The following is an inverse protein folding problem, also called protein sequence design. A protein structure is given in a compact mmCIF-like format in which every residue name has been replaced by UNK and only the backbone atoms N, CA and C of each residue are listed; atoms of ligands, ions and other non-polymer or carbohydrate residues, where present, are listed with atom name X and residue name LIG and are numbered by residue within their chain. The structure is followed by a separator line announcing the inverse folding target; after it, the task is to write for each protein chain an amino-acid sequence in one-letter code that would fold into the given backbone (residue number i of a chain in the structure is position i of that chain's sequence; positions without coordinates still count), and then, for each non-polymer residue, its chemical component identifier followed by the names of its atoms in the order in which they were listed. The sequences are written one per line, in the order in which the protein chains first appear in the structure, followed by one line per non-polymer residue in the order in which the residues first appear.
data_IF_689640691833
#
_entry.id   IF_689640691833
#
_cell.length_a   1.000
_cell.length_b   1.000
_cell.length_c   1.000
_cell.angle_alpha   90.00
_cell.angle_beta   90.00
_cell.angle_gamma   90.00
#
_symmetry.space_group_name_H-M   'P 1'
#
loop_
_entity.id
_entity.type
_entity.pdbx_description
1 polymer ?
#
# COMPACT_ATOMS: atom_id res chain seq x y z
N UNK A 1 9.71 2.78 8.02
CA UNK A 1 10.44 2.32 7.12
C UNK A 1 10.57 0.85 6.82
N UNK A 2 10.57 0.30 6.10
CA UNK A 2 10.54 -1.34 6.20
C UNK A 2 11.69 -1.71 5.39
N UNK A 3 11.41 -2.81 6.00
CA UNK A 3 13.23 -3.78 5.14
C UNK A 3 12.51 -4.40 4.19
N UNK A 4 12.95 -4.48 2.53
CA UNK A 4 12.24 -5.08 1.55
C UNK A 4 13.30 -6.06 0.80
N UNK A 5 13.27 -6.98 0.34
CA UNK A 5 13.89 -7.79 -0.67
C UNK A 5 13.65 -8.52 -1.23
N UNK A 6 14.08 -8.64 -2.41
CA UNK A 6 13.47 -9.76 -3.78
C UNK A 6 13.04 -11.07 -3.20
N UNK A 7 11.85 -11.75 -4.05
CA UNK A 7 11.92 -13.29 -2.92
C UNK A 7 12.77 -14.54 -3.29
N UNK A 8 13.41 -15.24 -2.84
CA UNK A 8 14.19 -16.71 -2.83
C UNK A 8 15.91 -15.69 -3.07
N UNK A 9 16.14 -16.87 -3.42
CA UNK A 9 17.85 -16.82 -3.42
C UNK A 9 18.51 -15.57 -3.92
N UNK A 10 17.54 -14.58 -5.27
CA UNK A 10 17.73 -13.63 -5.33
C UNK A 10 17.76 -12.34 -4.51
N UNK A 11 17.09 -12.24 -3.60
CA UNK A 11 17.38 -11.26 -2.53
C UNK A 11 18.15 -11.75 -1.18
N UNK A 12 19.11 -12.25 -1.23
CA UNK A 12 20.25 -12.99 -0.59
C UNK A 12 21.56 -12.47 -1.21
N UNK A 13 21.48 -12.16 -1.95
CA UNK A 13 22.70 -11.77 -2.80
C UNK A 13 23.19 -10.84 -2.48
N UNK A 14 24.71 -10.52 -2.44
CA UNK A 14 25.37 -8.85 -2.22
C UNK A 14 24.94 -8.37 -3.46
N UNK A 15 24.52 -7.29 -3.13
CA UNK A 15 24.36 -6.58 -3.91
C UNK A 15 25.58 -4.53 -4.02
N UNK A 16 25.88 -4.02 -4.98
CA UNK A 16 26.47 -3.04 -4.71
C UNK A 16 26.03 -1.71 -4.00
N UNK A 17 25.49 -1.56 -2.99
CA UNK A 17 25.09 -0.23 -2.54
C UNK A 17 23.45 -0.82 -1.73
N UNK A 18 23.02 0.06 -1.78
CA UNK A 18 21.49 0.05 -0.80
C UNK A 18 20.69 0.20 -1.69
N UNK A 19 19.41 -0.46 -2.40
CA UNK A 19 18.41 0.38 -3.17
C UNK A 19 17.30 0.84 -1.81
N UNK A 20 16.99 2.02 -2.16
CA UNK A 20 16.01 3.01 -1.59
C UNK A 20 14.72 3.16 -2.18
N UNK A 21 13.81 2.79 -1.86
CA UNK A 21 12.13 3.30 -2.88
C UNK A 21 11.80 4.02 -1.28
N UNK A 22 11.11 5.13 -1.90
CA UNK A 22 10.42 6.03 -1.78
C UNK A 22 8.71 6.36 -2.47
N UNK A 23 8.00 6.19 -1.10
CA UNK A 23 6.63 6.52 -1.50
C UNK A 23 5.89 7.71 -0.51
N UNK A 24 5.72 8.42 -1.69
CA UNK A 24 4.78 9.64 -1.27
C UNK A 24 3.27 9.40 -1.28
N UNK A 25 3.06 8.52 -0.81
CA UNK A 25 1.52 8.18 -0.24
C UNK A 25 0.85 9.35 0.40
N UNK A 26 1.04 10.56 0.24
CA UNK A 26 -0.10 11.54 0.89
C UNK A 26 0.73 13.24 0.37
N UNK A 27 -0.16 13.41 -0.29
CA UNK A 27 0.34 14.76 -0.46
C UNK A 27 -0.33 16.30 0.70
N UNK A 28 0.38 16.74 0.84
CA UNK A 28 0.38 17.83 2.22
C UNK A 28 -0.68 19.15 0.89
N UNK A 29 -0.77 19.49 -0.06
CA UNK A 29 -1.85 20.28 -0.95
C UNK A 29 -2.23 19.34 -2.13
N UNK A 30 -3.01 17.86 -2.24
CA UNK A 30 -3.80 17.74 -2.87
C UNK A 30 -2.69 17.05 -4.34
N UNK A 31 -1.16 17.30 -3.91
CA UNK A 31 -0.53 16.35 -5.51
C UNK A 31 -0.73 15.12 -5.60
N UNK A 32 0.16 14.67 -6.58
CA UNK A 32 0.30 13.16 -6.91
C UNK A 32 0.95 12.59 -6.31
N UNK A 33 0.35 11.14 -5.98
CA UNK A 33 1.18 10.05 -5.04
C UNK A 33 2.37 9.85 -5.89
N UNK A 34 2.90 9.32 -5.78
CA UNK A 34 4.52 8.54 -6.19
C UNK A 34 5.40 7.93 -5.87
N UNK A 35 5.86 6.87 -6.68
CA UNK A 35 7.22 6.18 -5.95
C UNK A 35 8.25 6.47 -6.61
N UNK A 36 9.30 6.57 -5.98
CA UNK A 36 11.08 7.29 -6.54
C UNK A 36 11.54 5.85 -6.22
N UNK A 37 12.66 5.61 -6.77
CA UNK A 37 13.72 4.86 -6.09
C UNK A 37 15.09 5.32 -6.34
N UNK A 38 16.27 5.15 -5.28
CA UNK A 38 17.32 5.88 -5.44
C UNK A 38 18.34 4.30 -4.75
N UNK A 39 19.40 4.87 -5.81
CA UNK A 39 20.84 3.84 -5.17
C UNK A 39 21.52 5.04 -4.20
N UNK A 40 21.74 4.23 -3.03
CA UNK A 40 22.70 4.89 -1.93
C UNK A 40 24.24 3.97 -1.82
N UNK A 41 25.20 4.05 -1.86
CA UNK A 41 26.41 3.03 -1.45
C UNK A 41 25.95 2.75 -0.52
N UNK A 42 26.22 2.69 0.50
CA UNK A 42 25.85 2.20 2.18
C UNK A 42 24.70 2.63 2.68
N UNK A 43 24.41 1.88 4.20
CA UNK A 43 23.61 2.44 4.69
C UNK A 43 23.65 3.94 5.74
N UNK A 44 25.08 4.33 5.34
CA UNK A 44 25.41 5.74 5.81
C UNK A 44 24.81 6.61 5.04
N UNK A 45 24.56 6.16 4.02
CA UNK A 45 23.86 7.30 2.80
C UNK A 45 22.41 7.33 3.00
N UNK A 46 21.68 6.24 3.47
CA UNK A 46 20.24 6.57 4.12
C UNK A 46 20.36 7.99 5.22
N UNK A 47 21.35 8.54 5.84
CA UNK A 47 20.76 9.55 6.81
C UNK A 47 21.33 10.98 5.70
N UNK A 48 21.92 10.86 4.26
CA UNK A 48 22.10 12.11 4.19
C UNK A 48 20.93 12.11 2.93
N UNK A 49 19.98 11.20 2.68
CA UNK A 49 18.48 11.52 2.13
C UNK A 49 17.98 12.51 2.42
N UNK A 50 17.71 14.22 1.33
CA UNK A 50 16.66 14.61 2.24
C UNK A 50 15.60 14.55 1.68
N UNK A 51 14.50 13.20 2.20
CA UNK A 51 13.37 13.43 1.60
C UNK A 51 12.25 14.46 2.63
N UNK A 52 11.44 15.14 1.26
CA UNK A 52 10.52 16.06 1.68
C UNK A 52 9.02 15.66 1.09
N UNK A 53 8.61 15.34 2.04
CA UNK A 53 6.86 15.00 1.92
C UNK A 53 6.13 15.69 0.77
N UNK A 54 5.81 15.15 -0.47
CA UNK A 54 5.11 15.62 -1.60
C UNK A 54 6.52 16.20 -2.52
N UNK A 55 7.62 16.13 -2.82
CA UNK A 55 8.83 16.39 -3.20
C UNK A 55 9.56 15.88 -4.24
N UNK A 56 9.89 15.53 -5.33
CA UNK A 56 10.38 14.84 -6.09
C UNK A 56 11.97 14.95 -4.99
N UNK A 57 12.67 13.48 -4.92
CA UNK A 57 13.97 13.53 -3.64
C UNK A 57 15.22 13.71 -4.81
N UNK A 58 16.25 14.65 -4.37
CA UNK A 58 17.57 14.67 -5.19
C UNK A 58 17.65 13.65 -5.51
N UNK A 59 18.23 13.47 -7.06
CA UNK A 59 19.02 12.01 -7.33
C UNK A 59 18.43 10.71 -7.35
N UNK A 60 16.58 10.78 -7.40
CA UNK A 60 15.81 9.44 -7.57
C UNK A 60 15.25 9.66 -8.89
N UNK A 61 15.01 8.54 -9.34
CA UNK A 61 14.17 8.12 -10.52
C UNK A 61 13.43 8.33 -10.13
N UNK A 62 11.92 8.70 -10.90
CA UNK A 62 10.32 8.48 -10.70
C UNK A 62 10.15 6.71 -11.35
N UNK A 63 9.37 6.20 -10.48
CA UNK A 63 8.92 4.99 -10.89
C UNK A 63 7.51 5.03 -11.60
N UNK A 64 7.43 4.09 -12.89
CA UNK A 64 6.08 4.01 -13.64
C UNK A 64 5.42 3.11 -13.14
N UNK A 65 5.65 2.12 -11.84
CA UNK A 65 4.67 1.07 -12.09
C UNK A 65 4.52 1.02 -10.14
N UNK A 66 3.88 0.28 -10.10
CA UNK A 66 3.64 0.31 -8.23
C UNK A 66 4.41 -0.88 -7.42
N UNK A 67 4.95 -0.67 -6.61
CA UNK A 67 5.51 -1.75 -5.33
C UNK A 67 4.72 -3.08 -4.70
N UNK A 68 4.57 -4.25 -5.12
CA UNK A 68 3.46 -5.01 -3.99
C UNK A 68 4.73 -5.48 -3.51
N UNK A 69 4.45 -5.30 -1.98
CA UNK A 69 4.93 -5.77 -0.33
C UNK A 69 4.57 -6.63 0.00
N UNK A 70 5.05 -7.68 -0.07
CA UNK A 70 4.46 -9.23 0.76
C UNK A 70 5.10 -9.42 2.04
N UNK A 71 4.55 -9.51 3.03
CA UNK A 71 4.93 -9.73 4.23
C UNK A 71 5.23 -11.42 4.70
N UNK A 72 7.16 -11.37 4.94
CA UNK A 72 7.63 -12.65 4.58
C UNK A 72 8.41 -12.83 6.07
N UNK A 73 7.87 -12.10 7.34
CA UNK A 73 8.85 -11.76 7.99
C UNK A 73 7.69 -13.22 9.28
N UNK A 74 9.25 -13.59 9.91
CA UNK A 74 8.73 -15.14 10.56
C UNK A 74 8.65 -15.07 12.11
N UNK A 75 10.12 -14.13 12.40
CA UNK A 75 10.40 -13.85 14.03
C UNK A 75 9.11 -13.61 15.19
N UNK A 76 8.32 -12.90 14.24
CA UNK A 76 7.11 -12.23 15.40
C UNK A 76 5.94 -13.22 15.08
N UNK A 77 5.56 -13.74 13.83
CA UNK A 77 4.54 -14.69 13.86
C UNK A 77 4.96 -15.41 12.45
N UNK A 78 4.85 -16.97 12.84
CA UNK A 78 4.67 -17.69 11.45
C UNK A 78 3.99 -17.76 10.34
N UNK A 79 2.96 -16.92 10.59
CA UNK A 79 1.58 -17.03 9.31
C UNK A 79 2.44 -16.38 8.34
N UNK A 80 2.90 -15.36 8.69
CA UNK A 80 3.44 -14.01 7.46
C UNK A 80 4.35 -14.94 6.59
N UNK A 81 5.37 -15.62 7.22
CA UNK A 81 6.61 -16.60 6.69
C UNK A 81 6.27 -18.22 5.89
N UNK A 82 4.91 -18.54 6.54
CA UNK A 82 4.38 -20.14 5.59
C UNK A 82 3.37 -18.99 4.77
N UNK A 83 2.45 -18.14 4.53
CA UNK A 83 1.84 -18.17 3.84
C UNK A 83 2.21 -17.15 2.90
N UNK A 84 3.42 -15.95 3.58
CA UNK A 84 3.85 -14.85 2.47
C UNK A 84 4.81 -15.54 1.05
N UNK A 85 5.62 -16.42 1.83
CA UNK A 85 6.54 -16.93 0.60
C UNK A 85 6.17 -17.34 -0.42
N UNK A 86 5.44 -18.65 0.12
CA UNK A 86 4.62 -18.83 -1.32
C UNK A 86 4.27 -18.12 -2.38
N UNK A 87 3.30 -17.10 -1.80
CA UNK A 87 2.45 -16.05 -2.50
C UNK A 87 3.44 -15.07 -3.12
N UNK A 88 4.48 -14.71 -1.95
CA UNK A 88 5.74 -13.61 -2.92
C UNK A 88 6.56 -14.49 -3.93
N UNK A 89 6.96 -15.52 -3.92
CA UNK A 89 7.28 -16.55 -4.90
C UNK A 89 6.93 -16.55 -6.16
N UNK A 90 5.35 -17.02 -6.02
CA UNK A 90 4.55 -17.09 -7.10
C UNK A 90 4.32 -15.94 -8.07
N UNK A 91 3.87 -14.93 -7.54
CA UNK A 91 3.73 -13.15 -8.03
C UNK A 91 5.33 -12.90 -8.41
N UNK A 92 6.45 -12.84 -7.59
CA UNK A 92 7.23 -12.13 -8.34
C UNK A 92 8.36 -13.01 -9.63
N UNK A 93 7.24 -14.12 -9.92
CA UNK A 93 7.88 -15.33 -10.99
C UNK A 93 6.80 -14.47 -12.23
N UNK A 94 6.02 -13.75 -12.01
CA UNK A 94 4.98 -12.96 -12.61
C UNK A 94 5.29 -11.78 -13.28
N UNK A 95 5.63 -10.98 -11.83
CA UNK A 95 5.62 -9.37 -11.68
C UNK A 95 7.21 -9.24 -11.12
N UNK A 96 8.75 -9.95 -11.59
CA UNK A 96 9.38 -9.27 -11.09
C UNK A 96 10.32 -8.03 -10.81
N UNK A 97 9.46 -6.84 -11.24
CA UNK A 97 10.09 -5.64 -10.82
C UNK A 97 8.69 -5.22 -9.77
N UNK A 98 7.87 -5.50 -10.03
CA UNK A 98 6.92 -5.42 -8.48
C UNK A 98 6.89 -5.62 -7.42
N UNK A 99 7.28 -7.21 -7.54
CA UNK A 99 7.15 -7.95 -6.33
C UNK A 99 8.28 -8.05 -4.67
N UNK A 100 8.02 -7.71 -3.96
CA UNK A 100 8.79 -7.84 -3.04
C UNK A 100 8.56 -8.31 -1.69
N UNK A 101 9.11 -9.07 -0.77
CA UNK A 101 9.28 -9.39 0.42
C UNK A 101 9.46 -8.42 1.05
N UNK A 102 8.67 -8.11 2.39
CA UNK A 102 8.77 -6.96 3.29
C UNK A 102 9.20 -7.51 4.69
N UNK A 103 9.50 -7.06 5.52
CA UNK A 103 9.56 -6.94 6.94
C UNK A 103 8.54 -6.81 7.62
N UNK A 104 8.34 -6.77 8.72
CA UNK A 104 6.94 -7.22 9.20
C UNK A 104 6.09 -5.88 9.29
N UNK A 105 4.75 -5.67 8.73
CA UNK A 105 4.00 -5.03 8.53
C UNK A 105 2.89 -4.98 9.06
N UNK A 106 2.95 -5.40 10.73
CA UNK A 106 1.67 -5.62 11.54
C UNK A 106 0.53 -6.38 11.01
N UNK A 107 0.50 -6.74 10.22
CA UNK A 107 -0.92 -7.04 9.62
C UNK A 107 -0.54 -9.12 9.99
N UNK A 108 -0.61 -9.12 10.67
CA UNK A 108 0.13 -10.84 11.02
C UNK A 108 -1.76 -11.77 10.93
N UNK A 109 -2.04 -11.15 11.53
CA UNK A 109 -3.90 -11.82 11.65
C UNK A 109 -4.04 -12.31 10.23
N UNK A 110 -3.90 -11.49 8.97
CA UNK A 110 -4.72 -11.41 7.69
C UNK A 110 -3.38 -11.93 7.15
N UNK A 111 -2.54 -12.47 7.20
CA UNK A 111 -1.42 -13.38 6.83
C UNK A 111 -2.27 -14.46 5.00
N UNK A 112 -1.35 -14.07 4.41
CA UNK A 112 -0.59 -13.19 3.91
C UNK A 112 -1.21 -11.93 3.86
N UNK A 113 0.09 -10.79 4.60
CA UNK A 113 -0.60 -9.42 4.85
C UNK A 113 0.20 -8.60 3.65
N UNK A 114 -0.13 -8.12 3.07
CA UNK A 114 0.53 -7.49 1.93
C UNK A 114 0.39 -5.33 1.74
N UNK A 115 1.17 -4.80 1.10
CA UNK A 115 0.95 -3.39 1.23
C UNK A 115 1.13 -2.98 -0.41
N UNK A 116 0.47 -2.30 -0.96
CA UNK A 116 0.80 -2.00 -1.76
C UNK A 116 1.14 -0.06 -2.14
N UNK A 117 1.99 -0.12 -2.95
CA UNK A 117 2.60 1.41 -2.89
C UNK A 117 2.81 1.81 -4.59
N UNK A 118 2.48 3.12 -4.60
CA UNK A 118 2.83 4.66 -3.28
C UNK A 118 1.39 4.97 -2.61
N UNK A 119 0.12 4.39 -3.49
CA UNK A 119 -1.45 4.17 -2.61
C UNK A 119 -1.36 3.66 -1.04
N UNK A 120 -0.42 3.40 -0.30
CA UNK A 120 -0.27 2.56 0.97
C UNK A 120 -1.52 2.28 1.31
N UNK A 121 -2.08 1.09 -0.02
CA UNK A 121 -3.17 0.07 0.49
C UNK A 121 -3.04 -1.70 1.06
N UNK A 122 -3.54 -1.49 2.02
CA UNK A 122 -3.25 -2.74 2.75
C UNK A 122 -4.14 -3.60 2.23
N UNK A 123 -3.72 -5.00 2.24
CA UNK A 123 -4.00 -6.40 2.00
C UNK A 123 -4.27 -7.37 2.67
N UNK A 124 -5.01 -8.60 3.02
CA UNK A 124 -4.95 -9.55 3.79
C UNK A 124 -5.90 -10.47 3.22
N UNK A 125 -5.03 -12.05 3.81
CA UNK A 125 -5.55 -13.44 3.46
C UNK A 125 -5.81 -13.75 1.68
N UNK A 126 -5.26 -12.77 0.79
CA UNK A 126 -5.41 -12.80 -0.64
C UNK A 126 -4.78 -14.41 -1.53
N UNK A 127 -5.36 -14.75 -2.11
CA UNK A 127 -4.99 -16.11 -2.78
C UNK A 127 -4.05 -15.44 -3.95
N UNK A 128 -3.87 -16.55 -4.41
CA UNK A 128 -2.46 -16.20 -5.69
C UNK A 128 -2.85 -15.72 -6.89
N UNK A 129 -4.69 -15.83 -6.86
CA UNK A 129 -5.50 -15.10 -7.66
C UNK A 129 -5.91 -13.63 -7.79
N UNK A 130 -6.51 -13.40 -6.29
CA UNK A 130 -6.35 -11.95 -6.23
C UNK A 130 -5.27 -11.19 -5.63
N UNK A 131 -4.02 -12.18 -5.47
CA UNK A 131 -2.66 -11.41 -5.74
C UNK A 131 -2.39 -10.18 -6.63
N UNK A 132 -2.31 -11.93 -8.15
CA UNK A 132 -2.20 -10.85 -9.23
C UNK A 132 -3.68 -10.22 -9.57
N UNK A 133 -4.80 -10.20 -9.31
CA UNK A 133 -5.82 -9.02 -9.46
C UNK A 133 -5.36 -7.93 -8.99
N UNK A 134 -4.81 -8.01 -7.82
CA UNK A 134 -4.36 -6.58 -6.90
C UNK A 134 -3.21 -5.94 -7.88
N UNK A 135 -2.35 -6.88 -8.67
CA UNK A 135 -1.22 -6.11 -8.97
C UNK A 135 -1.91 -5.61 -10.53
N UNK A 136 -2.72 -6.09 -10.97
CA UNK A 136 -3.21 -6.30 -12.32
C UNK A 136 -4.37 -4.54 -12.51
N UNK A 137 -5.39 -4.84 -11.51
CA UNK A 137 -5.96 -3.68 -10.78
C UNK A 137 -5.08 -2.33 -10.70
N UNK A 138 -3.70 -2.40 -9.80
CA UNK A 138 -3.36 -1.07 -9.77
C UNK A 138 -2.28 -0.64 -10.73
N UNK A 139 -1.73 -1.27 -11.71
CA UNK A 139 -1.82 -0.87 -13.13
C UNK A 139 -2.79 -0.01 -14.11
N UNK A 140 -3.65 -0.64 -13.93
CA UNK A 140 -4.73 0.26 -14.44
C UNK A 140 -5.39 1.32 -13.11
N UNK A 141 -4.76 1.70 -12.61
CA UNK A 141 -5.39 3.19 -11.49
C UNK A 141 -6.43 2.38 -10.29
N UNK A 142 -6.70 1.27 -10.75
CA UNK A 142 -7.71 0.95 -9.58
C UNK A 142 -7.11 -0.10 -8.56
N UNK A 143 -8.03 0.01 -7.42
CA UNK A 143 -8.16 -0.54 -5.84
C UNK A 143 -8.55 -1.90 -6.22
N UNK A 144 -8.28 -2.76 -6.20
CA UNK A 144 -8.70 -4.55 -5.81
C UNK A 144 -9.30 -4.67 -4.95
N UNK A 145 -10.60 -4.94 -4.83
CA UNK A 145 -11.74 -4.86 -3.58
C UNK A 145 -11.56 -5.83 -2.82
N UNK A 146 -11.50 -7.03 -3.59
CA UNK A 146 -11.03 -8.60 -2.80
C UNK A 146 -10.05 -8.85 -1.78
N UNK A 147 -10.02 -8.69 -0.36
CA UNK A 147 -8.83 -8.66 0.97
C UNK A 147 -8.84 -7.13 0.91
N UNK A 148 -8.48 -5.99 0.74
CA UNK A 148 -8.33 -4.61 0.59
C UNK A 148 -9.02 -4.17 2.32
N UNK A 149 -7.89 -3.97 2.79
CA UNK A 149 -8.18 -3.97 4.18
C UNK A 149 -8.29 -1.81 4.65
N UNK A 150 -8.05 -1.30 3.07
CA UNK A 150 -8.25 0.19 3.11
C UNK A 150 -6.67 1.00 3.67
N UNK A 151 -6.90 2.06 2.83
CA UNK A 151 -5.51 3.24 2.69
C UNK A 151 -4.81 3.52 4.06
N UNK A 152 -3.53 3.12 4.42
CA UNK A 152 -2.93 3.25 5.30
C UNK A 152 -2.31 4.42 6.04
N UNK A 153 -2.85 5.40 4.96
CA UNK A 153 -2.75 6.78 5.58
C UNK A 153 -4.15 7.87 6.45
N UNK A 154 -5.27 6.69 6.68
CA UNK A 154 -6.19 6.58 7.61
C UNK A 154 -5.69 5.85 8.50
N UNK A 155 -6.93 5.92 9.90
CA UNK A 155 -6.94 5.53 10.63
C UNK A 155 -7.82 4.45 10.79
N UNK A 156 -8.16 3.48 11.56
CA UNK A 156 -8.47 2.18 11.40
C UNK A 156 -9.97 2.51 10.93
N UNK A 157 -10.61 3.65 11.75
CA UNK A 157 -12.12 3.59 11.11
C UNK A 157 -12.39 4.61 10.15
N UNK A 158 -11.43 5.44 9.40
CA UNK A 158 -11.13 5.83 8.60
C UNK A 158 -11.37 5.07 7.25
N UNK A 159 -10.26 3.22 7.38
CA UNK A 159 -10.33 2.55 6.43
C UNK A 159 -11.45 1.95 6.36
N UNK A 160 -12.23 2.11 7.68
CA UNK A 160 -13.24 0.80 7.54
C UNK A 160 -14.37 1.44 6.57
N UNK A 161 -14.48 3.08 6.96
CA UNK A 161 -15.86 4.06 6.16
C UNK A 161 -15.20 4.18 4.68
N UNK A 162 -14.33 4.63 4.33
CA UNK A 162 -13.40 4.50 2.77
C UNK A 162 -14.55 3.03 2.10
N UNK A 163 -13.68 2.16 2.70
CA UNK A 163 -14.76 0.66 2.07
C UNK A 163 -15.58 0.79 2.02
N UNK A 164 -16.37 0.97 3.22
CA UNK A 164 -17.89 0.97 3.00
C UNK A 164 -18.46 1.39 2.02
N UNK A 165 -17.91 2.84 1.73
CA UNK A 165 -18.32 4.02 1.36
C UNK A 165 -18.13 3.23 -0.70
N UNK A 166 -16.70 3.20 -0.85
CA UNK A 166 -16.59 2.52 -2.02
C UNK A 166 -17.11 1.32 -2.64
N UNK A 167 -17.90 0.49 -1.74
CA UNK A 167 -18.67 -0.59 -2.05
C UNK A 167 -20.28 -0.19 -2.14
N UNK A 168 -20.40 0.88 -1.30
CA UNK A 168 -21.83 1.22 -1.94
C UNK A 168 -21.92 1.94 -2.97
N UNK A 169 -20.74 3.08 -3.39
CA UNK A 169 -20.74 3.72 -4.50
C UNK A 169 -20.26 3.08 -5.96
N UNK A 170 -19.58 1.96 -5.88
CA UNK A 170 -19.19 0.73 -6.41
C UNK A 170 -17.86 1.86 -7.53
N UNK A 171 -17.18 2.23 -6.70
CA UNK A 171 -16.22 3.35 -7.21
C UNK A 171 -14.76 2.67 -6.57
N UNK A 172 -13.71 2.54 -7.59
CA UNK A 172 -12.82 1.76 -7.43
C UNK A 172 -11.75 2.11 -7.81
N UNK A 173 -11.32 3.34 -8.26
CA UNK A 173 -10.31 4.09 -8.77
C UNK A 173 -9.54 4.70 -7.43
N UNK A 174 -8.23 4.69 -7.89
CA UNK A 174 -7.22 5.00 -6.71
C UNK A 174 -7.21 6.47 -6.14
N UNK A 175 -7.48 6.90 -7.18
CA UNK A 175 -8.12 8.45 -7.19
C UNK A 175 -9.38 9.40 -6.97
N UNK A 176 -10.39 7.98 -6.88
CA UNK A 176 -11.61 8.55 -6.41
C UNK A 176 -12.03 8.79 -5.41
N UNK A 177 -11.40 8.75 -3.84
CA UNK A 177 -11.65 9.54 -2.65
C UNK A 177 -10.29 10.64 -2.32
N UNK A 178 -11.58 11.94 -2.22
CA UNK A 178 -10.74 13.10 -2.09
C UNK A 178 -10.13 12.98 -0.30
N UNK A 179 -10.99 12.96 0.81
CA UNK A 179 -10.50 12.33 2.03
C UNK A 179 -11.32 11.94 2.93
N UNK A 180 -10.86 11.30 3.96
CA UNK A 180 -11.83 10.76 4.69
C UNK A 180 -11.64 11.01 5.86
N UNK A 181 -12.62 12.26 6.73
CA UNK A 181 -12.63 12.73 8.01
C UNK A 181 -13.09 11.74 8.97
N UNK A 182 -12.97 11.43 10.31
CA UNK A 182 -13.21 11.07 11.70
C UNK A 182 -13.25 11.73 12.51
N UNK A 183 -14.78 11.71 13.34
CA UNK A 183 -15.12 12.64 14.79
C UNK A 183 -15.62 11.07 15.17
N UNK A 184 -15.06 11.16 16.51
CA UNK A 184 -15.62 10.24 17.66
C UNK A 184 -16.82 8.88 17.04
N UNK A 185 -17.56 8.73 16.36
CA UNK A 185 -18.44 7.11 16.05
C UNK A 185 -18.99 8.40 14.87
N UNK A 186 -18.36 8.91 13.62
CA UNK A 186 -19.05 9.15 12.75
C UNK A 186 -17.51 9.57 11.86
N UNK A 187 -17.82 9.20 10.65
CA UNK A 187 -16.97 9.43 9.09
C UNK A 187 -17.40 10.15 7.82
N UNK A 188 -16.92 11.28 7.76
CA UNK A 188 -17.12 11.52 6.38
C UNK A 188 -15.86 11.19 5.67
N UNK A 189 -16.63 10.59 4.43
CA UNK A 189 -16.03 10.45 3.46
C UNK A 189 -16.16 10.64 1.88
N UNK A 190 -15.45 12.07 1.38
CA UNK A 190 -15.65 12.79 0.60
C UNK A 190 -15.30 11.91 -0.93
N UNK A 191 -16.34 11.63 -1.73
CA UNK A 191 -15.90 10.98 -3.02
C UNK A 191 -15.71 12.08 -3.80
N UNK A 192 -14.93 12.44 -5.30
CA UNK A 192 -14.95 12.92 -6.42
C UNK A 192 -16.06 12.40 -7.41
N UNK A 193 -17.14 13.02 -7.88
CA UNK A 193 -17.96 13.00 -8.77
C UNK A 193 -17.61 12.91 -10.39
N UNK A 194 -16.85 11.84 -10.49
CA UNK A 194 -16.41 11.24 -11.43
C UNK A 194 -14.85 11.06 -11.91
N UNK A 195 -14.27 10.44 -12.56
CA UNK A 195 -12.83 10.48 -12.90
C UNK A 195 -11.81 12.02 -13.86
N UNK A 196 -12.98 12.69 -14.18
CA UNK A 196 -12.29 14.03 -14.78
C UNK A 196 -12.89 15.41 -13.90
N UNK A 197 -13.84 15.27 -12.83
CA UNK A 197 -13.89 16.72 -12.68
C UNK A 197 -13.77 16.89 -10.39
N UNK A 198 -12.52 17.05 -10.80
CA UNK A 198 -12.15 17.16 -9.30
C UNK A 198 -12.79 18.40 -8.39
N UNK A 199 -13.71 18.90 -9.32
CA UNK A 199 -14.13 20.31 -8.66
C UNK A 199 -15.49 19.96 -7.90
N UNK A 200 -16.24 18.72 -8.48
CA UNK A 200 -17.43 18.34 -7.86
C UNK A 200 -17.26 17.05 -6.73
N UNK A 201 -17.93 17.15 -5.73
CA UNK A 201 -17.45 16.22 -4.84
C UNK A 201 -19.41 15.51 -4.12
N UNK A 202 -19.38 14.50 -3.94
CA UNK A 202 -20.25 13.93 -3.19
C UNK A 202 -19.59 12.97 -1.98
N UNK A 203 -20.56 13.45 -0.87
CA UNK A 203 -20.05 13.60 0.73
C UNK A 203 -20.80 12.44 1.47
N UNK A 204 -20.35 11.84 2.40
CA UNK A 204 -20.50 10.35 2.58
C UNK A 204 -20.63 10.64 4.42
N UNK A 205 -21.46 10.00 4.98
CA UNK A 205 -21.43 10.56 6.22
C UNK A 205 -21.73 8.56 6.77
N UNK A 206 -21.18 8.06 7.54
CA UNK A 206 -20.72 6.79 8.31
C UNK A 206 -20.58 6.71 9.15
N UNK A 207 -21.58 6.26 9.91
CA UNK A 207 -21.48 5.78 11.36
C UNK A 207 -20.95 4.66 11.80
N UNK A 208 -20.22 4.23 12.67
CA UNK A 208 -18.87 4.38 12.85
C UNK A 208 -19.79 3.38 14.32
N UNK A 209 -19.87 1.72 14.26
CA UNK A 209 -19.87 1.16 15.27
C UNK A 209 -18.97 0.27 16.09
N UNK A 210 -18.29 0.72 17.02
CA UNK A 210 -17.07 -0.02 17.87
C UNK A 210 -17.64 -1.26 18.05
N UNK A 211 -17.56 -2.22 17.58
CA UNK A 211 -17.33 -3.56 17.40
C UNK A 211 -16.26 -4.19 18.69
N UNK A 212 -16.66 -4.38 20.12
CA UNK A 212 -15.36 -4.85 20.73
C UNK A 212 -15.31 -6.43 20.17
N UNK A 213 -14.74 -6.71 19.48
CA UNK A 213 -14.19 -8.03 18.73
C UNK A 213 -13.28 -8.08 20.04
N UNK A 214 -13.52 -9.18 20.90
CA UNK A 214 -12.94 -9.73 21.98
C UNK A 214 -12.25 -10.90 21.24
N UNK A 215 -10.78 -10.60 21.27
CA UNK A 215 -9.60 -11.95 20.61
C UNK A 215 -9.14 -12.70 22.20
#
# INVERSE_FOLDING_TARGET
MQLIRKPGRIGQQPCDGVNVYIAHCESADGSEVFLEHRMVADVKGLMTLDIRLGQPTEGATRLDHPLFLICTHGKRDRCCAIKGRPLAAAMHNLYPEVVWETSHSKGHRFAPASVLLPWNYSFGRLSAVDAKGVIEDAQRGIVHAEGCRGRGIYTPQGQAAELAVRRQADTWGVDDVARVDVDGTTAVVVLYDGPSDRDKVVEYEVALELSLIHI
#
